data_IF_770342508047
#
_entry.id   IF_770342508047
#
_cell.length_a   1.000
_cell.length_b   1.000
_cell.length_c   1.000
_cell.angle_alpha   90.00
_cell.angle_beta   90.00
_cell.angle_gamma   90.00
#
_symmetry.space_group_name_H-M   'P 1'
#
loop_
_entity.id
_entity.type
_entity.pdbx_description
1 polymer ?
#
# COMPACT_ATOMS: atom_id res chain seq x y z
N UNK A 1 6.46 28.56 -31.61
CA UNK A 1 8.27 28.88 -31.59
C UNK A 1 8.32 29.99 -30.45
N UNK A 2 9.62 30.23 -29.99
CA UNK A 2 10.39 30.88 -29.32
C UNK A 2 11.39 31.61 -29.91
N UNK A 3 10.59 33.25 -30.50
CA UNK A 3 11.29 34.41 -31.27
C UNK A 3 11.23 33.36 -32.99
N UNK A 4 12.57 33.20 -33.35
CA UNK A 4 12.79 32.82 -34.97
C UNK A 4 13.18 31.12 -34.28
N UNK A 5 13.23 30.63 -33.00
CA UNK A 5 13.26 29.10 -33.05
C UNK A 5 12.30 28.77 -32.85
N UNK A 6 12.20 27.08 -33.14
CA UNK A 6 11.32 26.34 -32.59
C UNK A 6 11.15 26.31 -30.74
N UNK A 7 9.54 26.45 -30.23
CA UNK A 7 9.72 25.80 -28.71
C UNK A 7 9.77 24.65 -28.23
N UNK A 8 10.92 24.15 -27.72
CA UNK A 8 11.05 23.09 -26.64
C UNK A 8 10.69 23.06 -25.39
N UNK A 9 9.92 22.01 -24.94
CA UNK A 9 9.27 21.89 -23.75
C UNK A 9 10.59 20.71 -22.91
N UNK A 10 10.84 21.44 -21.75
CA UNK A 10 11.84 21.30 -20.93
C UNK A 10 11.11 19.55 -20.18
N UNK A 11 10.32 19.43 -20.11
CA UNK A 11 9.05 17.98 -19.65
C UNK A 11 8.57 17.63 -20.79
N UNK A 12 7.68 16.80 -20.60
CA UNK A 12 6.36 16.48 -20.86
C UNK A 12 5.43 17.32 -21.23
N UNK A 13 4.98 17.28 -21.79
CA UNK A 13 3.34 18.56 -21.70
C UNK A 13 2.19 17.35 -21.52
N UNK A 14 1.43 17.69 -20.75
CA UNK A 14 0.46 16.88 -20.20
C UNK A 14 -0.64 17.28 -20.32
N UNK A 15 -1.07 18.72 -20.63
CA UNK A 15 -2.60 19.53 -20.64
C UNK A 15 -1.95 20.89 -21.60
N UNK A 16 -3.22 20.89 -21.93
CA UNK A 16 -3.71 22.43 -23.03
C UNK A 16 -5.15 22.75 -23.14
N UNK A 17 -4.88 24.31 -23.14
CA UNK A 17 -6.20 25.06 -23.07
C UNK A 17 -5.98 25.79 -24.26
N UNK A 18 -7.08 26.29 -24.77
CA UNK A 18 -7.50 27.19 -25.82
C UNK A 18 -8.23 27.87 -25.41
N UNK A 19 -8.26 29.77 -25.29
CA UNK A 19 -9.32 30.79 -25.05
C UNK A 19 -8.73 31.73 -25.78
N UNK A 20 -9.59 32.64 -26.22
CA UNK A 20 -9.99 33.95 -27.14
C UNK A 20 -8.60 33.70 -27.98
N UNK A 21 -8.37 32.65 -28.69
CA UNK A 21 -7.04 32.72 -29.60
C UNK A 21 -5.67 33.36 -29.09
N UNK A 22 -5.26 32.30 -27.94
CA UNK A 22 -3.67 31.61 -26.99
C UNK A 22 -4.43 30.64 -26.67
N UNK A 23 -3.33 29.95 -26.97
CA UNK A 23 -2.69 28.18 -26.19
C UNK A 23 -2.34 28.38 -25.47
N UNK A 24 -2.19 27.63 -24.31
CA UNK A 24 -1.84 27.53 -23.23
C UNK A 24 -1.05 26.02 -23.06
N UNK A 25 0.22 25.70 -22.61
CA UNK A 25 0.45 24.35 -22.81
C UNK A 25 1.31 24.70 -21.43
N UNK A 26 0.87 22.98 -20.71
CA UNK A 26 1.28 22.89 -19.41
C UNK A 26 2.32 21.51 -19.33
N UNK A 27 3.56 21.99 -18.57
CA UNK A 27 3.85 20.91 -18.39
C UNK A 27 4.99 20.73 -17.21
N UNK A 28 5.06 19.44 -16.69
CA UNK A 28 5.60 19.47 -15.22
C UNK A 28 6.30 17.95 -14.67
N UNK A 29 6.17 17.86 -14.00
CA UNK A 29 6.53 16.85 -12.86
C UNK A 29 6.72 17.19 -11.26
N UNK A 30 5.56 16.01 -10.73
CA UNK A 30 5.99 16.16 -9.14
C UNK A 30 5.25 17.67 -8.81
N UNK A 31 5.67 18.81 -7.97
CA UNK A 31 5.50 19.93 -8.03
C UNK A 31 5.88 20.92 -8.46
N UNK A 32 6.48 20.54 -9.65
CA UNK A 32 6.93 21.62 -10.17
C UNK A 32 6.00 21.84 -12.03
N UNK A 33 5.53 22.63 -12.05
CA UNK A 33 4.51 22.92 -13.30
C UNK A 33 5.22 24.20 -13.97
N UNK A 34 5.03 24.45 -15.09
CA UNK A 34 4.99 25.33 -16.18
C UNK A 34 3.81 25.90 -16.97
N UNK A 35 3.48 26.48 -17.03
CA UNK A 35 2.16 27.29 -18.25
C UNK A 35 3.24 28.07 -18.81
N UNK A 36 3.26 27.56 -20.22
CA UNK A 36 3.71 28.33 -21.82
C UNK A 36 2.73 28.82 -22.43
N UNK A 37 2.08 29.98 -22.39
CA UNK A 37 1.12 30.96 -23.16
C UNK A 37 1.39 31.20 -24.63
N UNK A 38 0.89 30.97 -25.97
CA UNK A 38 1.17 30.98 -27.02
C UNK A 38 0.30 32.00 -27.52
N UNK A 39 0.66 33.34 -28.25
CA UNK A 39 -0.29 33.43 -29.29
C UNK A 39 -0.30 32.89 -30.63
N UNK A 40 -1.66 32.57 -30.88
CA UNK A 40 -1.79 31.21 -32.10
C UNK A 40 -2.12 32.62 -33.62
N UNK A 41 -2.03 32.36 -34.53
CA UNK A 41 -2.21 33.54 -35.74
C UNK A 41 -2.56 31.75 -36.52
N UNK A 42 -4.18 31.63 -37.03
CA UNK A 42 -4.88 31.31 -37.68
C UNK A 42 -4.29 31.34 -39.22
N UNK A 43 -3.82 32.22 -39.72
CA UNK A 43 -3.43 32.64 -40.89
C UNK A 43 -2.46 32.28 -41.46
N UNK A 44 -1.02 31.53 -40.71
CA UNK A 44 0.11 31.21 -40.42
C UNK A 44 0.03 29.57 -40.17
N UNK A 45 -0.76 29.63 -38.95
CA UNK A 45 -0.79 28.26 -38.31
C UNK A 45 0.17 27.93 -37.37
N UNK A 46 0.89 29.20 -37.11
CA UNK A 46 1.76 29.14 -36.00
C UNK A 46 1.30 30.18 -34.81
N UNK A 47 1.92 29.28 -33.70
CA UNK A 47 1.97 29.58 -32.12
C UNK A 47 3.55 30.61 -31.92
N UNK A 48 3.01 32.22 -31.41
CA UNK A 48 4.59 32.38 -30.80
C UNK A 48 4.35 32.64 -29.20
N UNK A 49 5.03 32.02 -28.46
CA UNK A 49 5.21 32.44 -27.39
C UNK A 49 5.51 33.86 -26.70
N UNK A 50 4.32 33.56 -25.92
CA UNK A 50 3.87 35.20 -25.23
C UNK A 50 4.08 35.56 -23.77
N UNK A 51 4.53 34.29 -22.69
CA UNK A 51 4.73 34.12 -21.90
C UNK A 51 5.04 32.61 -21.18
N UNK A 52 5.73 32.53 -20.12
CA UNK A 52 6.12 31.19 -18.95
C UNK A 52 5.97 32.02 -17.92
N UNK A 53 5.29 31.22 -17.27
CA UNK A 53 4.98 31.21 -15.77
C UNK A 53 5.09 29.46 -14.92
N UNK A 54 5.72 29.49 -13.85
CA UNK A 54 5.84 28.91 -13.04
C UNK A 54 4.82 28.71 -11.97
N UNK A 55 4.50 27.34 -12.01
CA UNK A 55 2.69 27.03 -11.40
C UNK A 55 3.25 26.21 -10.38
N UNK A 56 2.39 25.91 -8.90
CA UNK A 56 2.35 25.00 -7.86
C UNK A 56 1.11 24.07 -8.61
N UNK A 57 1.27 22.81 -7.92
CA UNK A 57 0.34 22.19 -8.28
C UNK A 57 -0.96 21.81 -7.96
N UNK A 58 -0.86 23.04 -6.48
CA UNK A 58 -2.26 23.34 -6.31
C UNK A 58 -3.37 24.75 -7.31
N UNK A 59 -2.38 25.27 -7.93
CA UNK A 59 -2.81 26.00 -9.23
C UNK A 59 -3.02 25.08 -10.27
N UNK A 60 -2.03 24.03 -10.80
CA UNK A 60 -3.01 23.37 -11.76
C UNK A 60 -4.30 22.76 -11.61
N UNK A 61 -4.08 21.91 -10.39
CA UNK A 61 -5.53 21.67 -9.40
C UNK A 61 -7.02 22.36 -9.16
N UNK A 62 -6.71 23.96 -9.16
CA UNK A 62 -7.49 25.12 -9.33
C UNK A 62 -8.33 25.07 -10.40
N UNK A 63 -7.10 25.20 -11.57
CA UNK A 63 -7.36 25.27 -13.16
C UNK A 63 -8.13 23.94 -13.43
N UNK A 64 -8.03 22.81 -13.53
CA UNK A 64 -8.64 21.32 -13.78
C UNK A 64 -10.00 21.79 -13.18
N UNK A 65 -10.03 21.98 -11.70
CA UNK A 65 -11.52 22.36 -11.19
C UNK A 65 -12.37 23.44 -11.99
N UNK A 66 -11.69 24.23 -12.69
CA UNK A 66 -12.31 25.58 -13.41
C UNK A 66 -12.60 24.89 -15.23
N UNK A 67 -11.71 24.15 -15.29
CA UNK A 67 -11.91 24.16 -16.91
C UNK A 67 -12.37 22.96 -17.05
N UNK A 68 -12.80 21.84 -15.59
CA UNK A 68 -13.37 20.40 -15.96
C UNK A 68 -12.36 19.88 -16.83
N UNK A 69 -10.67 20.08 -16.59
CA UNK A 69 -9.99 18.81 -17.62
C UNK A 69 -8.67 18.85 -17.09
N UNK A 70 -8.42 17.27 -16.48
CA UNK A 70 -7.12 16.65 -16.15
C UNK A 70 -6.43 17.47 -17.14
N UNK A 71 -5.57 18.13 -16.67
CA UNK A 71 -4.13 18.94 -17.26
C UNK A 71 -2.41 18.61 -16.73
N UNK A 72 -2.31 17.69 -15.75
CA UNK A 72 -2.32 17.36 -15.11
C UNK A 72 -1.62 15.26 -15.81
N UNK A 73 -2.58 15.35 -16.50
CA UNK A 73 -2.35 13.84 -17.03
C UNK A 73 -2.43 12.40 -15.67
N UNK A 74 -3.15 12.74 -14.13
CA UNK A 74 -3.33 11.44 -13.20
C UNK A 74 -4.76 11.18 -13.96
N UNK A 75 -5.15 11.52 -14.05
CA UNK A 75 -6.76 10.77 -14.63
C UNK A 75 -7.75 11.01 -13.50
N UNK A 76 -7.55 12.24 -13.06
CA UNK A 76 -9.05 12.66 -12.25
C UNK A 76 -8.42 14.32 -12.36
N UNK A 77 -9.60 14.81 -12.06
CA UNK A 77 -9.96 16.35 -12.03
C UNK A 77 -9.47 16.99 -10.96
N UNK A 78 -9.17 17.98 -10.59
CA UNK A 78 -8.57 18.54 -9.29
C UNK A 78 -7.66 18.04 -8.57
N UNK A 79 -7.77 18.04 -7.26
CA UNK A 79 -7.51 17.48 -5.79
C UNK A 79 -7.99 16.18 -5.58
N UNK A 80 -8.53 15.19 -6.72
CA UNK A 80 -9.44 14.40 -6.28
C UNK A 80 -8.66 13.06 -5.88
N UNK A 81 -9.53 12.25 -5.14
CA UNK A 81 -9.01 10.78 -4.64
C UNK A 81 -8.36 9.87 -6.07
N UNK A 82 -6.87 9.12 -6.11
CA UNK A 82 -6.16 8.32 -6.64
C UNK A 82 -6.33 6.95 -6.25
N UNK A 83 -5.97 6.93 -4.89
CA UNK A 83 -6.51 5.27 -4.50
C UNK A 83 -7.40 5.29 -3.15
N UNK A 84 -7.77 4.12 -2.92
CA UNK A 84 -8.05 3.74 -1.46
C UNK A 84 -7.57 2.82 -1.23
N UNK A 85 -7.74 1.88 -0.17
CA UNK A 85 -6.66 1.42 0.53
C UNK A 85 -7.82 0.93 1.69
N UNK A 86 -7.78 -0.26 2.11
CA UNK A 86 -8.02 -1.32 3.10
C UNK A 86 -8.05 -0.64 4.38
N UNK A 87 -9.02 -0.55 5.43
CA UNK A 87 -9.47 -0.02 6.99
C UNK A 87 -9.53 -0.99 7.76
N UNK A 88 -9.28 -1.00 8.90
CA UNK A 88 -9.86 -1.94 10.02
C UNK A 88 -10.28 -1.04 10.97
N UNK A 89 -10.71 -1.10 12.10
CA UNK A 89 -11.19 -0.61 12.86
C UNK A 89 -10.77 -1.76 14.24
N UNK A 90 -11.14 -1.42 15.82
CA UNK A 90 -10.82 -2.92 16.49
C UNK A 90 -11.52 -3.79 16.62
N UNK A 91 -12.27 -3.51 16.15
CA UNK A 91 -13.64 -4.51 16.17
C UNK A 91 -13.71 -5.09 14.92
N UNK A 92 -12.98 -5.00 13.65
CA UNK A 92 -12.63 -5.51 12.13
C UNK A 92 -13.64 -5.14 11.68
N UNK A 93 -14.10 -4.12 11.74
CA UNK A 93 -15.34 -3.12 11.30
C UNK A 93 -14.82 -2.19 10.60
N UNK A 94 -14.78 -1.73 9.10
CA UNK A 94 -14.64 -0.73 7.96
C UNK A 94 -15.56 0.62 8.19
N UNK A 95 -15.15 1.34 9.05
CA UNK A 95 -16.28 2.63 9.45
C UNK A 95 -15.26 3.68 9.23
N UNK A 96 -14.53 3.52 8.74
CA UNK A 96 -13.54 4.83 7.65
C UNK A 96 -12.63 4.56 6.63
N UNK A 97 -12.31 4.98 5.63
CA UNK A 97 -11.95 5.15 4.11
C UNK A 97 -10.51 5.44 4.64
N UNK A 98 -9.26 5.04 3.63
CA UNK A 98 -8.32 5.20 4.23
C UNK A 98 -7.75 5.92 2.80
N UNK A 99 -7.08 7.17 2.30
CA UNK A 99 -7.24 7.61 0.59
C UNK A 99 -6.08 8.23 0.47
N UNK A 100 -5.87 7.83 -0.77
CA UNK A 100 -4.37 9.24 -1.21
C UNK A 100 -5.25 10.08 -2.38
N UNK A 101 -4.87 11.23 -1.87
CA UNK A 101 -5.43 12.23 -2.93
C UNK A 101 -3.93 12.51 -4.40
N UNK A 102 -4.62 12.94 -5.79
CA UNK A 102 -4.04 13.68 -6.67
C UNK A 102 -2.81 14.30 -6.34
N UNK A 103 -2.68 14.96 -4.85
CA UNK A 103 -1.48 15.68 -4.40
C UNK A 103 -0.50 14.99 -3.97
N UNK A 104 -0.62 13.78 -3.68
CA UNK A 104 0.03 12.90 -2.56
C UNK A 104 -0.24 12.68 -1.61
N UNK A 105 -1.10 13.46 -0.88
CA UNK A 105 -1.72 13.42 0.46
C UNK A 105 -2.90 12.47 0.52
N UNK A 106 -2.30 11.81 1.83
CA UNK A 106 -3.11 10.80 2.79
C UNK A 106 -4.33 11.52 3.50
N UNK A 107 -5.17 10.97 3.84
CA UNK A 107 -6.33 10.94 4.57
C UNK A 107 -7.65 10.01 4.90
N UNK A 108 -8.01 10.73 5.72
CA UNK A 108 -9.14 9.67 6.46
C UNK A 108 -10.48 10.32 6.28
N UNK A 109 -11.35 9.01 5.91
CA UNK A 109 -13.01 9.43 5.86
C UNK A 109 -13.96 8.86 5.72
N UNK A 110 -15.17 9.13 6.71
CA UNK A 110 -15.78 8.12 7.12
C UNK A 110 -17.37 8.17 6.02
N UNK A 111 -17.12 8.41 5.19
CA UNK A 111 -18.31 8.41 4.33
C UNK A 111 -17.82 7.57 2.93
N UNK A 112 -16.78 6.63 2.79
CA UNK A 112 -16.95 5.22 1.79
C UNK A 112 -16.64 6.01 0.47
N UNK A 113 -15.82 7.39 0.68
CA UNK A 113 -15.15 7.93 -1.23
C UNK A 113 -14.63 7.22 -2.24
N UNK A 114 -14.86 7.29 -3.39
CA UNK A 114 -14.30 6.38 -3.89
C UNK A 114 -13.29 7.27 -4.83
N UNK A 115 -12.82 6.47 -5.79
CA UNK A 115 -11.71 7.46 -7.05
C UNK A 115 -12.71 7.84 -7.50
N UNK A 116 -11.97 9.26 -8.17
CA UNK A 116 -12.26 10.52 -8.71
C UNK A 116 -13.33 11.53 -8.04
N UNK A 117 -13.58 11.21 -6.83
CA UNK A 117 -14.40 12.46 -5.73
C UNK A 117 -13.52 13.23 -5.04
N UNK A 118 -13.89 14.16 -5.09
CA UNK A 118 -13.63 15.10 -4.06
C UNK A 118 -13.74 15.26 -2.91
N UNK A 119 -12.77 15.05 -1.87
CA UNK A 119 -13.48 14.79 -0.70
C UNK A 119 -13.59 16.57 -0.17
N UNK A 120 -14.69 17.13 1.13
CA UNK A 120 -14.87 18.12 1.39
C UNK A 120 -13.84 18.53 2.28
N UNK A 121 -13.80 19.49 2.78
CA UNK A 121 -13.20 19.88 3.96
C UNK A 121 -13.58 19.95 4.94
N UNK A 122 -14.97 19.82 5.20
CA UNK A 122 -15.08 19.23 6.84
C UNK A 122 -15.25 17.35 7.16
N UNK A 123 -14.58 16.79 6.12
CA UNK A 123 -14.63 15.22 6.34
C UNK A 123 -13.55 14.35 5.89
N UNK A 124 -12.65 15.48 5.41
CA UNK A 124 -11.06 14.61 5.56
C UNK A 124 -10.48 15.21 7.19
N UNK A 125 -9.49 13.99 7.83
CA UNK A 125 -8.81 14.10 8.48
C UNK A 125 -7.48 14.20 7.90
N UNK A 126 -6.39 14.76 7.49
CA UNK A 126 -5.04 14.91 6.76
C UNK A 126 -3.70 14.30 7.87
N UNK A 127 -3.45 13.30 7.25
CA UNK A 127 -1.91 12.45 7.93
C UNK A 127 -0.82 13.62 8.02
N UNK A 128 -0.26 14.15 9.14
CA UNK A 128 0.57 15.37 9.27
C UNK A 128 1.84 14.96 9.63
N UNK A 129 3.00 15.13 9.42
CA UNK A 129 4.25 15.53 10.42
C UNK A 129 4.38 16.98 10.96
N UNK A 130 3.89 17.10 12.35
CA UNK A 130 3.84 18.34 12.31
C UNK A 130 2.71 19.06 12.24
N UNK A 131 3.32 20.02 11.55
CA UNK A 131 2.07 20.82 10.42
C UNK A 131 1.91 20.54 9.33
N UNK A 132 2.74 20.01 8.45
CA UNK A 132 2.82 19.28 6.93
C UNK A 132 2.47 18.15 6.92
N UNK A 133 1.66 17.98 5.98
CA UNK A 133 1.53 16.46 5.47
C UNK A 133 2.33 15.61 5.39
N UNK A 134 1.84 14.06 6.05
CA UNK A 134 2.91 13.42 6.18
C UNK A 134 3.07 12.49 4.69
N UNK A 135 4.52 11.95 4.79
CA UNK A 135 4.89 11.14 3.23
C UNK A 135 5.26 10.02 3.70
N UNK A 136 4.66 9.34 3.64
CA UNK A 136 5.23 7.39 3.58
C UNK A 136 6.40 7.07 2.65
N UNK A 137 7.28 6.43 3.07
CA UNK A 137 8.57 6.01 2.67
C UNK A 137 8.35 5.65 1.36
N UNK A 138 7.33 4.54 1.32
CA UNK A 138 6.21 3.94 0.19
C UNK A 138 4.80 4.13 0.07
N UNK A 139 4.28 3.42 -1.03
CA UNK A 139 2.93 3.49 -0.69
C UNK A 139 2.46 2.12 -0.19
N UNK A 140 1.08 2.89 0.73
CA UNK A 140 1.09 2.17 2.05
C UNK A 140 0.18 0.62 1.48
N UNK A 141 -0.30 0.00 2.31
CA UNK A 141 -0.68 -1.66 1.88
C UNK A 141 -1.88 -1.02 2.39
N UNK A 142 -2.61 -0.71 4.18
CA UNK A 142 -3.23 -0.40 4.62
C UNK A 142 -3.50 -0.03 5.49
N UNK A 143 -4.50 0.15 6.40
CA UNK A 143 -4.66 1.32 7.72
C UNK A 143 -5.27 0.56 8.98
N UNK A 144 -5.01 1.11 9.94
CA UNK A 144 -5.84 0.77 11.10
C UNK A 144 -6.29 1.77 11.61
N UNK A 145 -7.60 2.19 12.12
CA UNK A 145 -8.15 2.96 12.85
C UNK A 145 -8.74 3.27 14.12
N UNK A 146 -7.42 3.26 14.83
CA UNK A 146 -7.90 3.21 16.43
C UNK A 146 -8.56 4.43 17.03
N UNK A 147 -9.96 4.34 17.27
CA UNK A 147 -11.19 5.50 17.80
C UNK A 147 -10.59 6.25 18.86
N UNK A 148 -9.78 5.63 19.91
CA UNK A 148 -9.14 6.11 21.09
C UNK A 148 -7.75 6.29 20.91
N UNK A 149 -6.88 5.72 20.38
CA UNK A 149 -5.24 6.16 20.32
C UNK A 149 -4.60 6.38 19.15
N UNK A 150 -5.38 6.92 17.78
CA UNK A 150 -4.61 7.03 16.44
C UNK A 150 -4.64 6.09 15.64
N UNK A 151 -3.84 5.84 15.11
CA UNK A 151 -3.86 5.24 13.80
C UNK A 151 -2.46 4.46 13.45
N UNK A 152 -2.58 3.07 12.94
CA UNK A 152 -1.31 2.69 12.23
C UNK A 152 -1.39 2.69 10.50
N UNK A 153 -0.77 3.31 9.99
CA UNK A 153 -0.27 2.51 8.36
C UNK A 153 0.38 1.83 8.03
N UNK A 154 0.29 0.62 7.17
CA UNK A 154 1.49 -0.39 7.03
C UNK A 154 1.89 -0.05 5.37
N UNK A 155 3.19 -0.58 5.27
CA UNK A 155 3.43 -0.42 3.96
C UNK A 155 5.08 -1.36 4.17
N UNK A 156 4.89 -1.57 3.18
CA UNK A 156 5.94 -2.38 2.57
C UNK A 156 7.52 -1.47 1.74
N UNK A 157 8.70 -1.99 2.52
CA UNK A 157 9.48 -1.40 1.96
C UNK A 157 11.43 -2.11 1.65
N UNK A 158 12.03 -1.75 0.60
CA UNK A 158 13.19 -2.86 0.67
C UNK A 158 14.85 -2.51 1.30
N UNK A 159 15.18 -3.41 1.98
CA UNK A 159 16.67 -2.78 2.30
C UNK A 159 17.51 -3.69 2.12
N UNK A 160 18.42 -3.48 1.68
CA UNK A 160 19.67 -4.16 0.89
C UNK A 160 18.81 -5.95 0.55
N UNK A 161 17.63 -5.43 -0.50
CA UNK A 161 17.53 -6.70 -1.11
C UNK A 161 16.32 -7.13 -0.19
N UNK A 162 16.38 -7.21 1.05
CA UNK A 162 15.05 -7.59 1.79
C UNK A 162 14.18 -6.83 2.14
N UNK A 163 12.69 -7.80 1.82
CA UNK A 163 11.20 -7.09 1.94
C UNK A 163 11.27 -7.00 3.98
N UNK A 164 10.94 -5.65 4.24
CA UNK A 164 10.87 -4.76 5.51
C UNK A 164 9.23 -4.59 5.57
N UNK A 165 8.60 -4.96 6.71
CA UNK A 165 7.47 -4.27 6.80
C UNK A 165 7.68 -3.05 7.71
N UNK A 166 6.56 -2.22 7.97
CA UNK A 166 6.83 -1.07 8.43
C UNK A 166 5.51 -0.62 8.73
N UNK A 167 5.08 0.10 10.06
CA UNK A 167 3.69 0.62 10.29
C UNK A 167 4.33 2.07 11.42
N UNK A 168 3.47 2.96 10.30
CA UNK A 168 3.61 4.35 10.96
C UNK A 168 2.86 4.53 11.64
N UNK A 169 2.67 5.09 13.20
CA UNK A 169 2.14 5.60 14.15
C UNK A 169 1.49 6.63 14.26
N UNK A 170 0.24 7.35 14.46
CA UNK A 170 -0.09 8.56 14.37
C UNK A 170 -1.44 8.29 15.83
N UNK A 171 -1.46 10.19 16.17
CA UNK A 171 -2.51 9.67 17.20
C UNK A 171 -3.51 10.03 16.49
N UNK A 172 -4.42 10.84 17.43
CA UNK A 172 -5.84 10.94 17.15
C UNK A 172 -6.25 12.11 16.04
N UNK A 173 -5.25 13.29 16.31
CA UNK A 173 -4.94 13.91 15.27
C UNK A 173 -4.60 13.79 13.84
N UNK A 174 -4.24 12.62 13.81
CA UNK A 174 -3.26 11.75 12.61
C UNK A 174 -2.50 12.81 12.03
N UNK A 175 -1.51 12.64 13.71
CA UNK A 175 -0.32 13.95 13.31
C UNK A 175 0.89 12.40 13.92
N UNK A 176 2.20 12.38 13.05
CA UNK A 176 2.76 11.16 12.83
C UNK A 176 3.70 11.17 14.16
N UNK A 177 4.11 9.65 15.37
CA UNK A 177 4.14 9.99 16.04
C UNK A 177 5.98 9.15 16.08
N UNK A 178 5.78 7.85 15.57
CA UNK A 178 7.08 6.96 15.35
C UNK A 178 6.79 5.99 14.39
N UNK A 179 8.09 5.62 13.61
CA UNK A 179 7.79 3.82 12.77
C UNK A 179 7.94 3.13 13.11
N UNK A 180 7.28 2.14 13.16
CA UNK A 180 7.79 0.47 13.77
C UNK A 180 8.72 -0.56 12.59
N UNK A 181 9.22 -1.53 12.92
CA UNK A 181 9.56 -2.71 11.97
C UNK A 181 9.29 -3.70 12.45
N UNK A 182 8.29 -4.47 11.51
CA UNK A 182 7.61 -5.34 11.56
C UNK A 182 7.98 -6.54 11.51
N UNK A 183 8.12 -7.66 11.76
CA UNK A 183 8.46 -9.11 10.96
C UNK A 183 7.29 -9.69 10.60
N UNK A 184 7.48 -10.36 9.49
CA UNK A 184 6.07 -10.71 8.53
C UNK A 184 5.13 -11.37 9.49
N UNK A 185 5.87 -12.44 10.30
CA UNK A 185 4.81 -12.85 11.53
C UNK A 185 3.92 -12.03 11.83
N UNK A 186 4.42 -10.57 12.58
CA UNK A 186 3.63 -9.98 13.18
C UNK A 186 2.78 -9.07 12.36
N UNK A 187 2.73 -8.63 11.01
CA UNK A 187 1.90 -8.52 10.20
C UNK A 187 1.05 -9.65 9.96
N UNK A 188 1.00 -10.97 10.07
CA UNK A 188 0.32 -11.97 9.54
C UNK A 188 -0.65 -11.95 11.02
N UNK A 189 -0.07 -11.76 12.20
CA UNK A 189 -1.01 -11.77 13.73
C UNK A 189 -1.69 -10.69 13.90
N UNK A 190 -1.64 -9.22 12.90
CA UNK A 190 -2.59 -8.05 13.20
C UNK A 190 -3.35 -8.75 11.83
N UNK A 191 -3.13 -9.05 11.38
CA UNK A 191 -4.26 -9.63 10.55
C UNK A 191 -5.32 -10.45 10.78
N UNK A 192 -4.69 -11.22 11.49
CA UNK A 192 -5.88 -12.02 12.42
C UNK A 192 -6.82 -11.26 13.47
N UNK A 193 -6.26 -10.62 13.73
CA UNK A 193 -6.46 -9.67 15.06
C UNK A 193 -6.91 -8.92 14.44
N UNK A 194 -7.07 -7.91 13.17
CA UNK A 194 -7.92 -6.87 12.86
C UNK A 194 -9.11 -7.42 11.87
N UNK A 195 -8.65 -8.21 11.27
CA UNK A 195 -9.63 -9.22 10.05
C UNK A 195 -9.62 -8.19 9.32
N UNK A 196 -8.11 -8.09 9.01
CA UNK A 196 -8.10 -7.38 7.86
C UNK A 196 -6.85 -8.07 6.66
N UNK A 197 -6.41 -7.69 5.36
CA UNK A 197 -5.90 -8.32 4.77
C UNK A 197 -4.45 -7.06 4.46
N UNK A 198 -3.74 -7.15 5.11
CA UNK A 198 -2.51 -5.81 5.18
C UNK A 198 -1.49 -6.24 4.17
N UNK A 199 -1.12 -7.27 4.00
CA UNK A 199 0.30 -7.86 3.20
C UNK A 199 -0.32 -7.88 1.46
N UNK A 200 -1.92 -7.84 1.63
CA UNK A 200 -2.51 -7.90 0.36
C UNK A 200 -2.31 -9.58 -0.25
N UNK A 201 -2.00 -10.50 0.17
CA UNK A 201 -1.87 -12.03 -0.62
C UNK A 201 -3.23 -12.28 -0.39
N UNK A 202 -4.07 -11.98 -0.54
CA UNK A 202 -5.75 -12.32 -0.45
C UNK A 202 -6.26 -13.25 0.65
N UNK A 203 -5.42 -13.04 2.12
CA UNK A 203 -5.89 -13.88 3.18
C UNK A 203 -5.63 -12.75 4.29
N UNK A 204 -6.21 -13.27 5.57
CA UNK A 204 -6.41 -12.74 6.83
C UNK A 204 -6.17 -14.03 7.98
N UNK A 205 -4.25 -13.13 8.28
CA UNK A 205 -3.56 -14.02 8.75
C UNK A 205 -2.59 -15.42 8.15
N UNK A 206 -2.29 -16.37 9.61
CA UNK A 206 -1.41 -17.28 8.59
C UNK A 206 -1.55 -18.33 8.65
N UNK A 207 -2.72 -18.49 6.69
CA UNK A 207 -3.46 -19.57 6.81
C UNK A 207 -2.58 -21.11 5.97
N UNK A 208 -3.54 -21.86 5.60
CA UNK A 208 -2.51 -22.81 4.93
C UNK A 208 -2.59 -22.18 3.49
N UNK A 209 -1.24 -22.49 3.09
CA UNK A 209 -1.06 -22.01 1.62
C UNK A 209 -0.54 -23.34 0.95
N UNK A 210 -0.26 -24.19 1.05
CA UNK A 210 -0.36 -25.89 0.74
C UNK A 210 -0.69 -27.07 1.56
N UNK A 211 -1.41 -28.13 1.48
CA UNK A 211 -1.10 -29.27 2.02
C UNK A 211 -0.31 -30.07 1.18
N UNK A 212 1.01 -30.68 1.84
CA UNK A 212 2.16 -31.60 1.65
C UNK A 212 1.96 -32.70 1.57
N UNK A 213 1.38 -33.03 2.57
CA UNK A 213 1.19 -34.92 2.87
C UNK A 213 0.02 -35.25 3.58
N UNK A 214 -0.27 -36.41 3.43
CA UNK A 214 -1.21 -37.02 4.92
C UNK A 214 -0.39 -38.32 5.24
N UNK A 215 -0.79 -38.51 6.40
CA UNK A 215 -0.35 -40.35 6.71
C UNK A 215 -1.43 -41.65 6.46
N UNK A 216 -2.89 -40.96 5.93
CA UNK A 216 -3.68 -41.91 5.50
C UNK A 216 -4.55 -41.85 7.21
N UNK A 217 -4.32 -41.71 8.34
CA UNK A 217 -4.80 -41.63 9.36
C UNK A 217 -5.72 -40.56 9.81
N UNK A 218 -5.14 -39.71 9.66
CA UNK A 218 -5.87 -38.39 9.67
C UNK A 218 -5.16 -37.52 10.09
N UNK A 219 -3.85 -37.39 10.18
CA UNK A 219 -3.11 -36.18 10.11
C UNK A 219 -2.49 -35.65 8.82
N UNK A 220 -2.00 -34.72 8.67
CA UNK A 220 -1.26 -34.10 7.57
C UNK A 220 -0.76 -32.90 7.79
N UNK A 221 0.44 -32.81 7.11
CA UNK A 221 1.57 -31.70 7.12
C UNK A 221 1.30 -30.56 6.08
N UNK A 222 1.25 -29.26 6.66
CA UNK A 222 0.89 -28.36 5.73
C UNK A 222 2.44 -26.96 5.79
N UNK A 223 1.80 -26.38 4.37
CA UNK A 223 2.54 -25.05 5.12
C UNK A 223 1.99 -24.27 4.95
N UNK A 224 2.24 -23.13 5.80
CA UNK A 224 1.45 -21.88 6.05
C UNK A 224 1.74 -20.71 4.99
N UNK A 225 1.18 -19.65 4.70
CA UNK A 225 1.41 -18.25 4.33
C UNK A 225 3.00 -18.09 4.72
N UNK A 226 3.54 -18.11 6.00
CA UNK A 226 4.31 -17.37 6.79
C UNK A 226 5.39 -18.46 6.32
N UNK A 227 5.46 -19.31 5.51
CA UNK A 227 6.28 -20.39 5.73
C UNK A 227 6.77 -21.66 6.44
N UNK A 228 5.67 -21.49 7.87
CA UNK A 228 6.02 -22.66 8.77
C UNK A 228 5.18 -23.84 8.18
N UNK A 229 5.85 -24.96 8.93
CA UNK A 229 5.39 -25.95 8.45
C UNK A 229 4.52 -26.69 9.63
N UNK A 230 3.64 -27.11 9.88
CA UNK A 230 2.31 -27.96 10.63
C UNK A 230 2.03 -28.67 10.52
N UNK A 231 1.35 -29.74 12.02
CA UNK A 231 0.92 -31.08 11.45
C UNK A 231 -0.26 -30.62 12.30
N UNK A 232 -2.01 -30.98 11.73
CA UNK A 232 -2.96 -31.08 12.32
C UNK A 232 -3.96 -32.12 11.45
N UNK A 233 -4.84 -32.73 12.57
CA UNK A 233 -5.48 -33.60 11.89
C UNK A 233 -6.76 -33.25 11.76
N UNK A 234 -7.29 -31.81 12.05
CA UNK A 234 -8.65 -31.50 11.30
C UNK A 234 -9.24 -31.35 9.77
N UNK A 235 -8.05 -31.79 8.79
CA UNK A 235 -8.49 -31.59 7.90
C UNK A 235 -8.50 -31.05 6.41
N UNK A 236 -7.54 -29.53 7.31
CA UNK A 236 -7.30 -28.37 6.80
C UNK A 236 -7.55 -28.36 4.91
N UNK A 237 -7.82 -27.33 4.31
CA UNK A 237 -7.97 -26.83 3.29
C UNK A 237 -7.06 -25.54 3.28
N UNK A 238 -6.22 -25.30 1.59
CA UNK A 238 -5.76 -23.89 1.51
C UNK A 238 -6.85 -22.81 1.97
N UNK A 239 -6.19 -21.78 2.41
CA UNK A 239 -6.59 -20.64 2.80
C UNK A 239 -7.60 -21.30 3.81
N UNK A 240 -7.58 -22.12 5.02
CA UNK A 240 -8.11 -22.42 6.47
C UNK A 240 -7.12 -21.73 7.48
N UNK A 241 -7.53 -20.83 8.28
CA UNK A 241 -6.96 -20.60 8.89
C UNK A 241 -6.85 -21.92 10.40
N UNK A 242 -5.41 -22.15 10.72
CA UNK A 242 -4.98 -22.78 11.83
C UNK A 242 -5.16 -22.39 13.23
N UNK A 243 -6.08 -23.27 14.07
CA UNK A 243 -7.30 -23.20 15.28
C UNK A 243 -5.95 -23.85 16.59
N UNK A 244 -5.00 -24.16 16.32
CA UNK A 244 -3.80 -24.65 17.62
C UNK A 244 -2.95 -25.95 17.09
N UNK A 245 -2.15 -25.16 15.62
CA UNK A 245 -1.77 -26.44 15.12
C UNK A 245 -0.38 -26.60 15.84
N UNK A 246 0.39 -27.86 15.66
CA UNK A 246 1.59 -28.03 16.17
C UNK A 246 2.65 -27.91 15.29
N UNK A 247 3.00 -26.71 15.32
CA UNK A 247 4.22 -25.91 14.76
C UNK A 247 5.80 -26.72 14.71
N UNK A 248 6.40 -27.08 13.42
CA UNK A 248 7.51 -27.71 13.65
C UNK A 248 7.98 -26.75 13.72
N UNK A 249 9.24 -26.95 15.01
CA UNK A 249 10.77 -26.01 15.53
C UNK A 249 11.71 -26.57 15.27
N UNK A 250 12.91 -25.90 15.16
CA UNK A 250 14.05 -26.21 15.70
C UNK A 250 14.73 -25.45 17.08
N UNK A 251 15.02 -26.29 17.99
CA UNK A 251 15.71 -25.65 19.10
C UNK A 251 17.06 -25.46 19.28
N UNK A 252 17.81 -24.60 19.23
CA UNK A 252 19.16 -24.05 19.27
C UNK A 252 19.56 -23.60 20.92
N UNK A 253 20.73 -24.10 21.65
CA UNK A 253 21.09 -23.16 22.44
C UNK A 253 22.11 -22.89 22.04
N UNK A 254 22.29 -21.44 22.89
CA UNK A 254 23.75 -21.23 22.26
C UNK A 254 24.22 -20.16 23.81
N UNK A 255 24.87 -20.63 24.50
CA UNK A 255 25.64 -19.93 25.65
C UNK A 255 24.36 -20.25 26.52
N UNK A 256 23.95 -21.26 26.46
CA UNK A 256 23.14 -21.59 27.73
C UNK A 256 21.86 -20.82 27.44
N UNK A 257 21.59 -20.11 26.25
CA UNK A 257 20.00 -19.78 26.26
C UNK A 257 19.55 -20.77 24.61
N UNK A 258 18.38 -21.31 24.92
CA UNK A 258 17.59 -21.68 23.90
C UNK A 258 16.83 -20.95 23.29
N UNK A 259 16.95 -20.76 22.00
CA UNK A 259 16.03 -19.99 21.12
C UNK A 259 15.33 -21.20 20.02
N UNK A 260 14.22 -21.24 19.84
CA UNK A 260 13.03 -21.75 19.07
C UNK A 260 13.35 -21.04 17.85
N UNK A 261 13.16 -21.59 16.68
CA UNK A 261 12.88 -21.29 15.28
C UNK A 261 11.83 -22.28 14.43
N UNK A 262 11.24 -21.63 13.11
CA UNK A 262 10.54 -22.33 12.75
C UNK A 262 11.70 -23.52 11.81
N UNK A 263 11.10 -25.14 11.91
CA UNK A 263 12.00 -25.60 11.09
C UNK A 263 12.06 -25.62 9.64
N UNK A 264 13.05 -25.78 9.06
CA UNK A 264 12.46 -25.50 7.72
C UNK A 264 13.62 -26.65 6.89
N UNK A 265 12.71 -27.66 6.22
CA UNK A 265 13.03 -28.42 5.29
C UNK A 265 14.03 -27.88 4.27
N UNK A 266 15.25 -28.66 4.35
CA UNK A 266 15.74 -28.99 3.22
C UNK A 266 15.43 -29.23 1.26
N UNK A 267 14.23 -30.71 1.29
CA UNK A 267 13.82 -30.81 0.48
C UNK A 267 12.03 -30.68 0.72
N UNK A 268 11.53 -31.02 -0.14
CA UNK A 268 9.74 -30.91 0.08
C UNK A 268 9.15 -32.13 0.47
N UNK A 269 8.91 -32.19 1.93
CA UNK A 269 8.46 -33.16 2.53
C UNK A 269 7.27 -33.94 1.44
N UNK A 270 7.60 -35.60 0.96
CA UNK A 270 7.16 -36.35 0.58
C UNK A 270 5.95 -37.19 0.99
N UNK A 271 6.28 -37.34 3.15
CA UNK A 271 5.14 -37.99 3.92
C UNK A 271 5.45 -37.65 5.01
N UNK A 272 4.39 -38.16 6.18
CA UNK A 272 4.36 -38.30 7.05
C UNK A 272 3.61 -39.27 8.01
N UNK A 273 4.63 -39.69 8.99
CA UNK A 273 3.93 -40.84 9.46
C UNK A 273 3.79 -40.55 11.39
N UNK A 274 2.73 -40.74 11.61
CA UNK A 274 2.26 -40.68 13.23
C UNK A 274 2.56 -42.07 13.90
N UNK A 275 3.53 -42.55 14.78
CA UNK A 275 3.93 -43.76 15.70
C UNK A 275 2.96 -43.65 16.42
N UNK A 276 3.04 -45.07 17.15
CA UNK A 276 2.49 -45.26 18.32
C UNK A 276 2.68 -44.84 19.66
N UNK A 277 3.68 -43.80 19.88
CA UNK A 277 3.57 -43.00 20.85
C UNK A 277 3.24 -41.41 20.67
N UNK A 278 2.81 -41.38 19.53
CA UNK A 278 2.19 -39.91 19.37
C UNK A 278 3.01 -39.05 18.68
N UNK A 279 4.19 -39.24 18.68
CA UNK A 279 5.52 -38.70 17.29
C UNK A 279 5.12 -38.75 16.04
N UNK A 280 5.67 -37.74 15.73
CA UNK A 280 5.59 -37.70 14.20
C UNK A 280 6.07 -37.48 13.75
N UNK A 281 6.82 -38.41 12.51
CA UNK A 281 7.86 -38.77 11.47
C UNK A 281 7.87 -38.12 9.87
N UNK A 282 8.79 -36.97 9.42
CA UNK A 282 8.19 -36.14 8.66
C UNK A 282 9.56 -36.92 7.64
N UNK A 283 9.07 -37.46 6.11
CA UNK A 283 9.73 -37.70 5.33
C UNK A 283 10.06 -36.95 3.99
N UNK A 284 11.38 -37.02 3.61
CA UNK A 284 11.53 -36.23 2.14
C UNK A 284 12.69 -36.87 1.30
N UNK A 285 12.58 -36.34 0.43
CA UNK A 285 13.62 -37.08 -0.56
C UNK A 285 14.67 -36.42 -0.84
N UNK A 286 16.21 -37.13 -0.40
CA UNK A 286 17.80 -35.84 -0.42
C UNK A 286 17.84 -36.02 -2.02
#
# INVERSE_FOLDING_TARGET
KKGSKDFTANNQVTGALIEDGEVSLYEGKDARWNEHTFGYDLASETGTLSGSQAMTLDNIFALEDTENKDLNDDGVIGNAIVSTYNVADESGVISTGFYRLASGHYITDNKGLTVGLKPTDNQKTLFKTGTTPHKFTTEPTSALSYIENGGGVYYETTYRGNTIWKRDNFNDDRVFKNTETLTFKEILDHEQTYNIDINKDGSVGDVIAQVLTNDGKGHSLYQTVSGSYVIDDSGLSVGSATTDPTILITEKVVRGKTTASNYEFTQTPTGIVTNADGSNAVYYQD
#
